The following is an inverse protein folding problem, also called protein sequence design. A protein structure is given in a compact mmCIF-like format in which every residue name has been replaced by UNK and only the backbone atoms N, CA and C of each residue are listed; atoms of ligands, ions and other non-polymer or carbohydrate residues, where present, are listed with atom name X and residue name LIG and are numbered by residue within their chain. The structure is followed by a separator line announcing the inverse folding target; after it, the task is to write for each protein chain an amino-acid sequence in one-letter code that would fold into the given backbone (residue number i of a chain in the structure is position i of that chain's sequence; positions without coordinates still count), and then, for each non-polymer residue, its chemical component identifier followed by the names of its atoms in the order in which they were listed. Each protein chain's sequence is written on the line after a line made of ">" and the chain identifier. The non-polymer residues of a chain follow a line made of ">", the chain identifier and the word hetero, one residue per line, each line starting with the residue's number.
data_IF_292227142465
#
_entry.id   IF_292227142465
#
_cell.length_a   1.000
_cell.length_b   1.000
_cell.length_c   1.000
_cell.angle_alpha   90.00
_cell.angle_beta   90.00
_cell.angle_gamma   90.00
#
_symmetry.space_group_name_H-M   'P 1'
#
loop_
_entity.id
_entity.type
_entity.pdbx_description
1 polymer ?
#
# COMPACT_ATOMS: atom_id res chain seq x y z
N UNK A 1 7.03 -2.16 -10.74
CA UNK A 1 5.46 -2.55 -10.93
C UNK A 1 4.86 -3.90 -11.59
N UNK A 2 5.97 -4.06 -12.40
CA UNK A 2 5.73 -5.73 -13.67
C UNK A 2 5.81 -6.45 -13.05
N UNK A 3 7.12 -6.87 -12.01
CA UNK A 3 7.22 -7.73 -11.08
C UNK A 3 5.98 -8.24 -10.49
N UNK A 4 5.35 -7.24 -9.50
CA UNK A 4 4.09 -7.72 -8.75
C UNK A 4 3.32 -8.29 -9.83
N UNK A 5 2.85 -7.69 -11.01
CA UNK A 5 2.07 -8.11 -11.51
C UNK A 5 2.20 -9.06 -12.74
N UNK A 6 3.20 -9.47 -12.80
CA UNK A 6 4.03 -10.62 -13.25
C UNK A 6 3.87 -12.03 -12.59
N UNK A 7 4.04 -11.74 -11.32
CA UNK A 7 3.54 -12.72 -10.10
C UNK A 7 2.13 -12.65 -9.61
N UNK A 8 0.99 -12.22 -10.78
CA UNK A 8 0.09 -12.28 -10.22
C UNK A 8 -0.93 -12.99 -11.46
N UNK A 9 -0.15 -13.80 -12.70
CA UNK A 9 -0.71 -14.29 -13.26
C UNK A 9 -1.58 -15.25 -12.83
N UNK A 10 -2.45 -15.92 -12.98
CA UNK A 10 -3.42 -16.91 -12.03
C UNK A 10 -2.56 -18.20 -12.23
N UNK A 11 -1.76 -18.54 -13.44
CA UNK A 11 -1.29 -20.07 -13.38
C UNK A 11 0.11 -19.48 -12.48
N UNK A 12 0.55 -19.04 -12.57
CA UNK A 12 2.64 -18.76 -12.11
C UNK A 12 1.92 -18.45 -10.40
N UNK A 13 1.08 -17.97 -9.82
CA UNK A 13 0.72 -17.87 -8.53
C UNK A 13 0.22 -19.57 -8.35
N UNK A 14 -1.07 -20.18 -8.84
CA UNK A 14 -1.09 -21.13 -8.89
C UNK A 14 0.25 -22.38 -8.21
N UNK A 15 1.06 -22.73 -9.11
CA UNK A 15 2.46 -23.07 -9.34
C UNK A 15 3.37 -22.66 -8.45
N UNK A 16 3.68 -21.53 -8.16
CA UNK A 16 4.05 -21.20 -6.83
C UNK A 16 3.48 -21.18 -5.41
N UNK A 17 1.82 -21.07 -5.34
CA UNK A 17 1.36 -21.74 -4.24
C UNK A 17 1.44 -23.41 -4.17
N UNK A 18 1.23 -24.38 -5.05
CA UNK A 18 1.66 -25.50 -4.85
C UNK A 18 3.13 -25.88 -3.89
N UNK A 19 4.27 -25.22 -4.86
CA UNK A 19 5.39 -25.43 -4.69
C UNK A 19 5.62 -25.01 -2.93
N UNK A 20 5.26 -23.61 -2.78
CA UNK A 20 5.05 -23.36 -1.38
C UNK A 20 4.29 -24.25 -0.31
N UNK A 21 3.18 -25.18 -0.46
CA UNK A 21 2.68 -26.01 0.01
C UNK A 21 3.61 -26.81 0.22
N UNK A 22 4.05 -27.77 -0.55
CA UNK A 22 4.77 -28.86 -0.15
C UNK A 22 6.21 -28.59 0.48
N UNK A 23 6.76 -27.77 0.17
CA UNK A 23 7.92 -26.90 1.23
C UNK A 23 7.59 -26.82 2.64
N UNK A 24 5.52 -26.59 3.06
CA UNK A 24 5.20 -26.35 3.97
C UNK A 24 5.10 -27.96 5.05
N UNK A 25 4.58 -28.77 4.02
CA UNK A 25 4.41 -30.05 4.44
C UNK A 25 5.57 -31.15 4.91
N UNK A 26 6.34 -31.06 3.50
CA UNK A 26 7.69 -31.85 3.61
C UNK A 26 8.94 -31.70 4.55
N UNK A 27 8.84 -29.83 4.14
CA UNK A 27 10.08 -29.65 5.88
C UNK A 27 9.85 -29.08 6.72
N UNK A 28 8.54 -29.28 7.25
CA UNK A 28 8.11 -28.55 8.17
C UNK A 28 7.33 -29.59 9.11
N UNK A 29 7.28 -29.52 10.57
CA UNK A 29 6.54 -30.28 11.65
C UNK A 29 5.14 -29.19 11.30
N UNK A 30 4.45 -30.01 12.16
CA UNK A 30 2.80 -29.45 12.26
C UNK A 30 3.06 -28.74 13.32
N UNK A 31 3.55 -28.28 14.20
CA UNK A 31 3.78 -27.67 15.34
C UNK A 31 4.15 -25.89 14.31
N UNK A 32 5.29 -26.27 13.66
CA UNK A 32 5.76 -25.12 12.80
C UNK A 32 4.96 -24.55 12.01
N UNK A 33 3.83 -25.44 10.97
CA UNK A 33 3.19 -24.72 10.39
C UNK A 33 2.00 -24.40 11.00
N UNK A 34 1.43 -24.71 12.44
CA UNK A 34 0.48 -23.98 13.53
C UNK A 34 1.07 -22.74 13.71
N UNK A 35 2.63 -22.71 14.29
CA UNK A 35 3.45 -21.09 14.25
C UNK A 35 3.21 -20.57 13.20
N UNK A 36 3.65 -21.10 12.16
CA UNK A 36 3.56 -19.68 10.74
C UNK A 36 1.74 -19.25 10.63
N UNK A 37 1.08 -20.06 10.77
CA UNK A 37 -0.15 -19.74 10.40
C UNK A 37 -0.88 -18.49 11.53
N UNK A 38 -0.02 -18.60 13.18
CA UNK A 38 -0.35 -17.92 13.93
C UNK A 38 0.23 -16.68 13.79
N UNK A 39 1.42 -16.37 13.29
CA UNK A 39 2.59 -15.99 12.90
C UNK A 39 1.69 -14.55 11.73
N UNK A 40 0.78 -15.02 10.43
CA UNK A 40 0.19 -14.64 9.71
C UNK A 40 -0.73 -14.01 10.30
N UNK A 41 -1.05 -14.29 10.72
CA UNK A 41 -2.46 -14.09 11.05
C UNK A 41 -2.61 -13.01 11.98
N UNK A 42 -1.03 -12.92 12.61
CA UNK A 42 -0.98 -11.46 13.63
C UNK A 42 -0.84 -10.25 12.69
N UNK A 43 0.15 -10.76 11.48
CA UNK A 43 0.42 -9.61 10.40
C UNK A 43 -1.04 -8.96 9.80
N UNK A 44 -2.11 -9.90 9.59
CA UNK A 44 -3.44 -9.99 9.11
C UNK A 44 -4.02 -8.56 9.99
N UNK A 45 -3.91 -9.40 11.23
CA UNK A 45 -5.15 -8.52 12.02
C UNK A 45 -4.71 -7.18 12.31
N UNK A 46 -3.05 -7.14 12.66
CA UNK A 46 -2.13 -5.91 12.68
C UNK A 46 -2.48 -4.74 11.72
N UNK A 47 -2.32 -5.64 10.36
CA UNK A 47 -2.24 -4.82 9.29
C UNK A 47 -3.87 -4.14 8.86
N UNK A 48 -5.15 -5.14 9.58
CA UNK A 48 -6.65 -5.04 8.72
C UNK A 48 -6.78 -3.66 9.77
N UNK A 49 -6.49 -3.97 11.64
CA UNK A 49 -7.06 -3.12 12.64
C UNK A 49 -6.00 -1.86 11.92
N UNK A 50 -4.73 -1.28 11.58
CA UNK A 50 -4.57 -0.33 11.55
C UNK A 50 -4.91 0.44 10.38
N UNK A 51 -5.24 -0.31 9.02
CA UNK A 51 -6.07 -0.10 7.98
C UNK A 51 -7.45 0.76 8.26
N UNK A 52 -7.93 -0.05 9.24
CA UNK A 52 -9.00 0.26 9.31
C UNK A 52 -8.84 1.56 10.47
N UNK A 53 -8.37 2.27 11.29
CA UNK A 53 -8.04 3.08 11.91
C UNK A 53 -7.32 4.52 10.37
N UNK A 54 -6.57 3.73 10.19
CA UNK A 54 -5.78 4.36 8.76
C UNK A 54 -7.04 5.32 8.27
N UNK A 55 -7.74 4.42 7.13
CA UNK A 55 -9.05 5.05 6.36
C UNK A 55 -9.84 6.08 7.53
N UNK A 56 -10.60 5.48 8.56
CA UNK A 56 -11.18 6.25 9.80
C UNK A 56 -10.71 7.68 9.99
N UNK A 57 -9.11 7.90 10.33
CA UNK A 57 -8.64 9.15 10.38
C UNK A 57 -8.24 9.75 8.81
N UNK A 58 -8.16 9.13 7.73
CA UNK A 58 -8.69 10.00 6.29
C UNK A 58 -10.03 10.40 6.36
N UNK A 59 -10.82 9.90 6.40
CA UNK A 59 -11.93 10.28 6.45
C UNK A 59 -12.42 11.61 7.76
N UNK A 60 -11.97 11.40 8.68
CA UNK A 60 -11.95 12.39 9.65
C UNK A 60 -11.23 13.72 8.92
N UNK A 61 -10.04 13.48 9.01
CA UNK A 61 -9.35 15.04 8.16
C UNK A 61 -9.91 15.29 7.07
N UNK A 62 -10.50 14.20 5.99
CA UNK A 62 -10.95 15.02 5.06
C UNK A 62 -12.17 16.32 5.42
N UNK A 63 -13.12 15.32 6.42
CA UNK A 63 -14.46 15.91 6.47
C UNK A 63 -13.51 17.24 7.27
N UNK A 64 -12.73 17.58 8.59
CA UNK A 64 -11.87 18.82 8.97
C UNK A 64 -11.60 19.51 7.99
N UNK A 65 -10.69 19.12 6.83
CA UNK A 65 -10.72 20.16 5.50
C UNK A 65 -12.15 20.81 5.07
N UNK A 66 -12.82 19.49 4.87
CA UNK A 66 -14.10 20.73 3.98
C UNK A 66 -14.19 21.37 5.18
N UNK A 67 -14.85 21.21 6.30
CA UNK A 67 -15.38 22.16 7.21
C UNK A 67 -14.43 23.55 7.44
N UNK A 68 -13.19 23.35 7.24
CA UNK A 68 -12.59 24.48 7.58
C UNK A 68 -12.65 25.20 5.79
N UNK A 69 -12.43 25.21 4.99
CA UNK A 69 -12.56 25.19 3.81
C UNK A 69 -13.89 26.08 3.13
N UNK A 70 -15.31 25.75 4.05
CA UNK A 70 -16.23 26.66 4.18
C UNK A 70 -16.37 27.27 5.19
N UNK A 71 -15.79 27.75 6.20
CA UNK A 71 -15.60 28.40 7.24
C UNK A 71 -14.83 29.89 7.02
N UNK A 72 -13.67 29.46 5.97
CA UNK A 72 -12.86 30.48 5.47
C UNK A 72 -13.33 30.94 4.43
N UNK A 73 -14.70 30.33 3.61
CA UNK A 73 -15.52 30.37 2.00
C UNK A 73 -16.56 31.82 2.75
N UNK A 74 -17.07 31.73 3.81
CA UNK A 74 -18.03 32.00 5.06
C UNK A 74 -17.71 33.21 5.31
N UNK A 75 -16.15 33.39 5.98
CA UNK A 75 -15.52 34.37 5.97
C UNK A 75 -15.20 36.08 5.50
N UNK A 76 -14.72 35.07 4.50
CA UNK A 76 -14.66 36.12 3.47
C UNK A 76 -16.10 36.64 2.52
N UNK A 77 -16.86 35.71 2.00
CA UNK A 77 -18.00 36.49 1.95
C UNK A 77 -18.59 37.39 2.78
N UNK A 78 -19.01 37.68 4.23
CA UNK A 78 -19.06 38.24 5.21
C UNK A 78 -18.34 39.18 5.60
N UNK A 79 -17.22 39.46 5.67
CA UNK A 79 -16.10 40.54 5.61
C UNK A 79 -16.64 41.61 4.53
N UNK A 80 -16.51 42.81 4.80
CA UNK A 80 -16.46 44.06 4.34
C UNK A 80 -15.18 43.79 3.36
N UNK A 81 -15.81 44.02 1.83
CA UNK A 81 -14.13 43.61 0.88
C UNK A 81 -13.65 45.23 1.18
N UNK A 82 -11.71 44.89 1.26
CA UNK A 82 -11.70 46.34 0.71
C UNK A 82 -11.16 46.46 -0.85
N UNK A 83 -12.06 47.54 -1.14
CA UNK A 83 -12.04 47.46 -2.99
C UNK A 83 -10.43 47.93 -3.67
N UNK A 84 -9.96 49.04 -2.85
CA UNK A 84 -8.93 49.61 -3.16
C UNK A 84 -7.81 49.55 -2.25
N UNK A 85 -6.33 49.63 -2.66
CA UNK A 85 -5.67 49.73 -1.88
C UNK A 85 -4.94 50.89 -2.19
N UNK A 86 -4.34 51.89 -1.31
CA UNK A 86 -4.27 53.70 -1.78
C UNK A 86 -2.96 53.41 -1.28
N UNK A 87 -1.75 53.58 -2.00
CA UNK A 87 -0.01 53.44 -1.58
C UNK A 87 0.16 54.91 -0.65
N UNK A 88 1.64 55.27 -0.83
CA UNK A 88 1.49 56.19 -0.07
C UNK A 88 2.27 57.49 -0.99
N UNK A 89 2.28 57.08 -2.11
CA UNK A 89 2.51 57.81 -3.47
C UNK A 89 0.66 58.26 -4.18
N UNK A 90 0.07 58.38 -3.51
CA UNK A 90 -1.30 58.29 -4.34
C UNK A 90 -1.68 57.34 -4.83
N UNK A 91 -1.12 56.46 -5.73
CA UNK A 91 -1.35 55.65 -6.41
C UNK A 91 -2.75 54.66 -5.79
N UNK A 92 -3.61 54.06 -6.72
CA UNK A 92 -4.74 53.24 -6.19
C UNK A 92 -5.13 52.05 -6.79
N UNK A 93 -5.04 50.72 -6.29
CA UNK A 93 -4.76 49.54 -7.23
C UNK A 93 -5.82 48.77 -6.29
N UNK A 94 -7.10 48.42 -7.35
CA UNK A 94 -7.81 47.47 -6.86
C UNK A 94 -7.71 46.22 -6.18
N UNK A 95 -8.01 45.83 -5.26
CA UNK A 95 -8.16 44.03 -4.70
C UNK A 95 -8.64 43.05 -5.73
N UNK A 96 -8.18 42.17 -5.66
CA UNK A 96 -8.54 40.82 -6.95
C UNK A 96 -9.83 40.16 -5.69
N UNK A 97 -10.82 39.95 -6.23
CA UNK A 97 -11.63 39.23 -6.09
C UNK A 97 -11.32 38.03 -5.79
N UNK A 98 -10.75 37.21 -4.57
CA UNK A 98 -10.67 35.54 -4.75
C UNK A 98 -11.18 34.83 -4.07
N UNK A 99 -12.56 35.68 -4.20
CA UNK A 99 -13.74 34.44 -3.54
C UNK A 99 -14.05 33.23 -4.12
N UNK A 100 -14.22 33.80 -5.70
CA UNK A 100 -14.78 32.45 -6.53
C UNK A 100 -13.87 31.25 -6.58
N UNK A 101 -12.22 31.53 -6.22
CA UNK A 101 -11.50 30.64 -6.54
C UNK A 101 -11.24 29.86 -5.00
N UNK A 102 -11.80 30.15 -4.37
CA UNK A 102 -12.33 29.88 -2.35
C UNK A 102 -13.73 28.47 -2.50
N UNK A 103 -14.27 29.18 -3.45
CA UNK A 103 -15.70 28.25 -3.15
C UNK A 103 -15.22 27.18 -3.02
N UNK A 104 -16.58 26.04 -2.18
CA UNK A 104 -16.70 24.92 -1.92
C UNK A 104 -16.67 24.11 -3.37
N UNK A 105 -16.50 23.40 -4.05
CA UNK A 105 -16.33 22.67 -4.95
C UNK A 105 -16.48 20.79 -4.50
N UNK A 106 -17.69 20.41 -5.64
CA UNK A 106 -18.39 18.86 -4.85
C UNK A 106 -16.88 17.90 -5.60
N UNK A 107 -16.74 18.38 -7.09
CA UNK A 107 -15.28 17.50 -7.32
C UNK A 107 -14.21 17.65 -6.86
N UNK A 108 -13.90 18.99 -6.15
CA UNK A 108 -12.53 18.61 -5.11
C UNK A 108 -12.79 18.27 -3.57
N UNK A 109 -14.52 18.41 -3.18
CA UNK A 109 -14.20 17.16 -1.68
C UNK A 109 -14.77 15.88 -2.46
N UNK A 110 -14.85 15.10 -3.16
CA UNK A 110 -14.61 13.94 -4.01
C UNK A 110 -13.32 13.62 -3.47
N UNK A 111 -12.72 14.19 -4.58
CA UNK A 111 -10.91 13.81 -4.75
C UNK A 111 -10.46 13.94 -2.72
N UNK A 112 -10.92 14.81 -2.40
CA UNK A 112 -10.11 14.94 -1.25
C UNK A 112 -10.74 13.72 -0.31
N UNK A 113 -12.44 13.53 -0.44
CA UNK A 113 -12.28 12.07 0.77
C UNK A 113 -11.81 10.60 0.22
N UNK A 114 -11.41 11.13 -1.11
CA UNK A 114 -10.80 9.43 -2.11
C UNK A 114 -9.46 9.58 -1.49
N UNK A 115 -8.60 10.82 -1.84
CA UNK A 115 -7.25 10.73 -1.31
C UNK A 115 -6.88 10.79 -0.11
N UNK A 116 -7.81 11.18 0.79
CA UNK A 116 -7.44 10.88 2.49
C UNK A 116 -7.69 9.70 2.60
N UNK A 117 -8.77 8.74 2.26
CA UNK A 117 -9.20 7.76 2.75
C UNK A 117 -7.87 6.36 1.88
N UNK A 118 -7.99 6.78 0.48
CA UNK A 118 -6.87 5.78 -0.35
C UNK A 118 -4.91 6.13 0.70
N UNK A 119 -5.09 7.23 0.89
CA UNK A 119 -3.62 7.52 1.86
C UNK A 119 -3.51 7.39 3.17
N UNK A 120 -5.10 7.26 4.18
CA UNK A 120 -4.95 6.84 5.09
C UNK A 120 -5.22 5.26 5.04
N UNK A 121 -5.24 4.21 4.07
CA UNK A 121 -5.64 2.79 4.73
C UNK A 121 -4.21 2.50 3.99
N UNK A 122 -3.39 3.19 2.95
CA UNK A 122 -1.93 3.49 2.77
C UNK A 122 -0.69 3.30 4.10
N UNK A 123 -1.17 4.31 4.80
CA UNK A 123 -0.34 4.61 5.81
C UNK A 123 -0.63 3.92 6.67
N UNK A 124 -2.20 3.40 6.94
CA UNK A 124 -2.25 2.67 8.69
C UNK A 124 -2.25 0.88 7.74
N UNK A 125 -2.32 0.49 6.66
CA UNK A 125 -1.68 -0.69 6.13
C UNK A 125 0.05 -0.90 6.34
N UNK A 126 0.46 -0.20 5.78
CA UNK A 126 2.19 -0.22 6.04
C UNK A 126 2.56 0.14 7.60
N UNK A 127 2.23 1.03 8.83
CA UNK A 127 2.05 1.14 10.19
C UNK A 127 2.04 -0.48 10.37
N UNK A 128 0.31 -0.89 10.30
CA UNK A 128 0.00 -2.42 10.48
C UNK A 128 0.93 -3.30 9.97
N UNK A 129 1.40 -3.71 8.87
CA UNK A 129 2.42 -4.27 8.16
C UNK A 129 3.95 -4.35 9.04
N UNK A 130 4.26 -3.55 9.07
CA UNK A 130 5.65 -3.33 10.30
C UNK A 130 5.23 -3.84 11.50
N UNK A 131 4.29 -3.41 12.24
CA UNK A 131 3.70 -3.52 13.40
C UNK A 131 3.40 -4.98 13.71
N UNK A 132 2.53 -5.44 12.80
CA UNK A 132 2.06 -7.47 12.22
C UNK A 132 3.66 -8.07 12.10
N UNK A 133 4.35 -7.54 11.27
CA UNK A 133 5.88 -8.20 10.83
C UNK A 133 6.75 -8.44 12.21
N UNK A 134 7.02 -7.26 13.22
CA UNK A 134 7.93 -7.31 14.32
C UNK A 134 7.03 -8.32 15.30
N UNK A 135 5.44 -8.12 15.29
CA UNK A 135 4.96 -9.25 16.31
C UNK A 135 5.17 -10.66 15.81
N UNK A 136 4.99 -10.84 14.49
CA UNK A 136 4.93 -12.22 13.43
C UNK A 136 6.43 -12.70 14.20
N UNK A 137 7.34 -11.67 13.89
CA UNK A 137 9.00 -12.25 14.01
C UNK A 137 9.33 -12.39 15.40
N UNK A 138 9.05 -11.57 16.59
CA UNK A 138 8.60 -12.13 17.63
C UNK A 138 8.35 -13.34 18.55
N UNK A 139 7.48 -13.71 17.36
CA UNK A 139 6.46 -15.29 17.43
C UNK A 139 7.27 -16.75 17.12
N UNK A 140 8.30 -16.26 16.13
CA UNK A 140 8.94 -17.37 15.48
C UNK A 140 10.22 -17.33 16.08
N UNK A 141 10.98 -15.93 16.61
CA UNK A 141 12.18 -16.26 17.33
C UNK A 141 12.02 -16.82 18.51
N UNK A 142 11.24 -16.91 19.07
CA UNK A 142 10.69 -17.32 20.71
C UNK A 142 11.55 -18.88 20.87
N UNK A 143 11.05 -19.92 19.69
CA UNK A 143 12.00 -21.15 19.15
C UNK A 143 13.11 -21.29 18.67
N UNK A 144 14.55 -20.83 19.06
CA UNK A 144 15.42 -21.41 17.76
C UNK A 144 15.74 -22.30 17.09
N UNK A 145 15.00 -23.29 17.87
CA UNK A 145 14.69 -24.62 16.91
C UNK A 145 13.85 -24.57 16.08
N UNK A 146 12.29 -24.06 15.76
CA UNK A 146 11.27 -23.99 15.11
C UNK A 146 12.34 -22.89 13.95
N UNK A 147 12.87 -21.36 14.46
CA UNK A 147 13.24 -20.42 13.38
C UNK A 147 14.22 -21.27 12.41
N UNK A 148 14.84 -21.87 13.06
CA UNK A 148 15.87 -22.78 12.10
C UNK A 148 15.08 -23.78 10.53
N UNK A 149 13.96 -24.57 10.81
CA UNK A 149 13.57 -24.96 10.03
C UNK A 149 12.70 -24.39 9.18
N UNK A 150 12.41 -23.26 9.90
CA UNK A 150 11.21 -22.36 8.80
C UNK A 150 12.34 -21.33 8.04
N UNK A 151 13.30 -21.07 8.37
CA UNK A 151 14.28 -20.59 7.49
C UNK A 151 14.96 -21.19 6.18
N UNK A 152 15.71 -22.54 6.87
CA UNK A 152 15.77 -23.66 5.79
C UNK A 152 14.58 -23.63 4.70
N UNK A 153 13.41 -24.20 5.25
CA UNK A 153 12.31 -24.24 4.19
C UNK A 153 11.86 -22.98 3.36
N UNK A 154 11.69 -21.75 3.65
CA UNK A 154 12.10 -20.66 2.88
C UNK A 154 13.28 -20.80 1.92
N UNK A 155 14.44 -20.88 2.57
CA UNK A 155 15.28 -21.18 1.61
C UNK A 155 15.44 -22.03 0.35
N UNK A 156 15.18 -23.23 0.94
CA UNK A 156 14.31 -24.38 -0.47
C UNK A 156 13.70 -23.66 -0.87
N UNK A 157 12.51 -23.07 -0.59
CA UNK A 157 11.47 -22.88 -1.70
C UNK A 157 11.68 -21.67 -2.57
N UNK A 158 12.19 -20.34 -1.91
CA UNK A 158 13.16 -19.62 -2.66
C UNK A 158 14.22 -20.29 -3.77
N UNK A 159 14.80 -21.08 -3.70
CA UNK A 159 15.66 -22.24 -4.76
C UNK A 159 14.75 -22.37 -5.56
N UNK A 160 14.03 -23.22 -5.39
CA UNK A 160 12.75 -23.94 -6.19
C UNK A 160 12.44 -23.22 -7.14
N UNK A 161 11.60 -21.89 -6.84
CA UNK A 161 11.28 -21.13 -7.19
C UNK A 161 12.32 -20.42 -8.17
N UNK A 162 13.66 -20.03 -8.00
CA UNK A 162 14.40 -19.38 -8.70
C UNK A 162 15.00 -20.35 -10.13
N UNK A 163 15.13 -21.50 -9.68
CA UNK A 163 15.30 -22.68 -10.61
C UNK A 163 13.82 -22.84 -12.03
N UNK A 164 12.96 -22.87 -11.71
CA UNK A 164 11.57 -22.53 -12.20
C UNK A 164 11.85 -20.85 -13.36
N UNK A 165 12.19 -20.15 -12.49
CA UNK A 165 12.26 -18.83 -13.59
C UNK A 165 13.14 -18.93 -14.26
N UNK A 166 14.23 -19.83 -14.01
CA UNK A 166 15.76 -19.39 -15.05
C UNK A 166 15.58 -20.69 -15.88
N UNK A 167 14.33 -21.51 -15.48
CA UNK A 167 13.54 -22.64 -16.55
C UNK A 167 12.99 -21.85 -17.80
N UNK A 168 12.26 -21.34 -16.94
CA UNK A 168 11.31 -20.42 -18.01
C UNK A 168 11.91 -19.41 -19.08
N UNK A 169 13.11 -18.46 -18.60
CA UNK A 169 13.88 -17.50 -19.00
C UNK A 169 14.75 -18.93 -20.55
N UNK A 170 14.95 -20.03 -19.78
CA UNK A 170 16.00 -20.87 -21.19
C UNK A 170 15.03 -21.12 -22.19
N UNK A 171 13.42 -21.39 -21.58
CA UNK A 171 12.86 -22.02 -22.38
C UNK A 171 12.15 -20.87 -23.57
N UNK A 172 12.55 -19.92 -23.33
CA UNK A 172 12.14 -18.35 -24.32
C UNK A 172 13.12 -18.15 -24.70
N UNK A 173 14.57 -18.63 -24.52
CA UNK A 173 15.89 -17.75 -25.49
C UNK A 173 15.54 -19.57 -26.77
N UNK A 174 15.70 -20.38 -26.26
CA UNK A 174 15.34 -21.81 -27.19
C UNK A 174 14.48 -21.78 -28.50
N UNK A 175 13.41 -20.74 -28.08
CA UNK A 175 11.92 -20.78 -28.87
C UNK A 175 12.54 -19.83 -29.80
N UNK A 176 13.12 -18.50 -29.35
CA UNK A 176 13.90 -17.29 -29.97
C UNK A 176 14.73 -17.83 -30.78
N UNK A 177 15.66 -18.72 -30.30
CA UNK A 177 16.70 -19.85 -31.64
C UNK A 177 16.09 -20.22 -32.53
N UNK A 178 15.23 -20.64 -32.61
CA UNK A 178 14.45 -21.70 -33.51
C UNK A 178 13.71 -21.01 -34.44
N UNK A 179 13.25 -19.70 -33.91
CA UNK A 179 12.60 -19.01 -35.25
C UNK A 179 14.00 -18.06 -35.62
N UNK A 180 14.83 -17.52 -35.16
CA UNK A 180 16.03 -17.05 -35.97
C UNK A 180 17.10 -17.71 -36.41
N UNK A 181 17.14 -19.59 -36.16
CA UNK A 181 17.60 -20.27 -37.44
C UNK A 181 16.80 -20.97 -38.26
N UNK A 182 15.84 -20.29 -38.89
CA UNK A 182 14.44 -20.84 -39.55
C UNK A 182 14.73 -19.71 -40.60
N UNK A 183 15.33 -18.93 -40.71
CA UNK A 183 15.34 -17.62 -41.71
C UNK A 183 16.79 -17.37 -42.57
#
# INVERSE_FOLDING_TARGET
>A
MSASLAALRPNRSKDLRQLAEEHLQHDLSQQDRDLLKRAGGKVTTHTGIASLVGVGLGVYFAFRLRAMRVAYFNAFRAMEKPVEIRFADGRTEPIPDISAKLSPSRWGDAATYFFFSVGGLFLGGEIGLLTGTASASRTITKDPGSRERIEKAFKNYRIDVLKREIQQLQGKSRFEEFFTSSS
#
